data_IF_135800764175
#
_entry.id   IF_135800764175
#
_cell.length_a   1.000
_cell.length_b   1.000
_cell.length_c   1.000
_cell.angle_alpha   90.00
_cell.angle_beta   90.00
_cell.angle_gamma   90.00
#
_symmetry.space_group_name_H-M   'P 1'
#
loop_
_entity.id
_entity.type
_entity.pdbx_description
1 polymer ?
#
# COMPACT_ATOMS: atom_id res chain seq x y z
N UNK A 1 -13.63 16.17 4.68
CA UNK A 1 -12.42 16.04 3.97
C UNK A 1 -11.28 14.86 4.36
N UNK A 2 -10.91 14.63 3.39
CA UNK A 2 -9.65 13.67 3.27
C UNK A 2 -8.46 14.14 2.56
N UNK A 3 -7.63 14.24 3.31
CA UNK A 3 -5.94 14.59 2.71
C UNK A 3 -5.41 13.89 2.24
N UNK A 4 -4.70 13.34 0.95
CA UNK A 4 -4.01 12.49 0.36
C UNK A 4 -2.45 13.17 -0.11
N UNK A 5 -1.85 12.75 0.46
CA UNK A 5 0.18 13.32 -0.15
C UNK A 5 0.20 12.94 -1.57
N UNK A 6 -0.76 11.52 -2.00
CA UNK A 6 0.01 11.20 -3.07
C UNK A 6 -1.07 11.66 -4.21
N UNK A 7 -0.43 11.47 -5.73
CA UNK A 7 -1.77 11.57 -6.44
C UNK A 7 -2.90 10.33 -6.65
N UNK A 8 -3.05 9.75 -5.73
CA UNK A 8 -3.83 8.36 -6.24
C UNK A 8 -4.06 7.67 -4.44
N UNK A 9 -4.84 7.71 -4.30
CA UNK A 9 -5.44 7.01 -3.04
C UNK A 9 -5.05 5.09 -3.11
N UNK A 10 -4.96 4.77 -1.80
CA UNK A 10 -4.62 3.17 -1.50
C UNK A 10 -3.49 3.03 -0.40
N UNK A 11 -2.56 3.82 -0.71
CA UNK A 11 -1.49 3.64 0.20
C UNK A 11 -1.07 2.42 0.32
N UNK A 12 -1.36 1.40 1.54
CA UNK A 12 -0.58 0.23 1.02
C UNK A 12 -1.53 -1.67 0.32
N UNK A 13 -3.10 -0.65 0.07
CA UNK A 13 -3.24 -1.09 -0.89
C UNK A 13 -3.00 -0.42 -2.39
N UNK A 14 -1.75 -0.54 -2.82
CA UNK A 14 -1.69 0.07 -4.00
C UNK A 14 -1.31 -1.23 -5.58
N UNK A 15 -1.92 -0.18 -6.65
CA UNK A 15 -1.91 -0.51 -7.94
C UNK A 15 -1.16 0.11 -8.52
N UNK A 16 -0.10 -0.80 -9.39
CA UNK A 16 0.31 -0.17 -10.20
C UNK A 16 -0.37 -0.18 -11.95
N UNK A 17 -0.54 0.52 -13.06
CA UNK A 17 -1.18 0.21 -13.98
C UNK A 17 -0.06 0.59 -14.98
N UNK A 18 -0.49 -0.66 -16.36
CA UNK A 18 0.48 -0.74 -16.98
C UNK A 18 -0.71 -1.14 -18.18
N UNK A 19 -0.86 0.12 -18.80
CA UNK A 19 -1.98 0.15 -20.64
C UNK A 19 -3.23 -0.28 -19.53
N UNK A 20 -4.45 -1.30 -19.53
CA UNK A 20 -5.33 -1.72 -19.00
C UNK A 20 -4.90 -2.87 -18.17
N UNK A 21 -3.33 -2.90 -17.57
CA UNK A 21 -3.54 -4.00 -16.80
C UNK A 21 -2.64 -3.57 -15.37
N UNK A 22 -3.66 -4.23 -14.34
CA UNK A 22 -3.36 -4.01 -13.18
C UNK A 22 -2.55 -5.16 -12.19
N UNK A 23 -1.21 -4.48 -11.36
CA UNK A 23 -0.28 -4.73 -11.06
C UNK A 23 -0.81 -4.54 -9.14
N UNK A 24 -1.16 -5.24 -7.89
CA UNK A 24 -0.68 -4.81 -7.03
C UNK A 24 0.12 -5.34 -6.18
N UNK A 25 0.77 -4.31 -5.93
CA UNK A 25 2.07 -4.61 -5.22
C UNK A 25 2.37 -3.85 -3.65
N UNK A 26 0.82 -3.55 -3.13
CA UNK A 26 0.58 -4.42 -1.69
C UNK A 26 0.13 -5.01 -1.52
N UNK A 27 -0.73 -4.84 -0.97
CA UNK A 27 -1.90 -6.07 -0.56
C UNK A 27 -2.36 -6.57 -1.72
N UNK A 28 -2.51 -8.04 -2.28
CA UNK A 28 -2.96 -8.68 -3.38
C UNK A 28 -4.40 -8.55 -3.37
N UNK A 29 -4.81 -8.99 -1.98
CA UNK A 29 -5.98 -9.94 -1.97
C UNK A 29 -6.16 -9.50 -0.46
N UNK A 30 -8.12 -9.73 0.30
CA UNK A 30 -8.41 -10.00 1.70
C UNK A 30 -8.38 -11.26 2.20
N UNK A 31 -7.91 -11.52 3.47
CA UNK A 31 -8.54 -13.00 3.96
C UNK A 31 -9.17 -12.22 5.21
N UNK A 32 -10.80 -11.69 5.37
CA UNK A 32 -11.01 -10.97 6.47
C UNK A 32 -10.90 -12.48 7.51
N UNK A 33 -10.79 -12.17 8.91
CA UNK A 33 -10.15 -12.72 9.95
C UNK A 33 -11.34 -12.59 11.05
N UNK A 34 -12.61 -11.75 10.87
CA UNK A 34 -13.22 -10.83 11.52
C UNK A 34 -14.75 -11.11 10.62
N UNK A 35 -15.95 -11.32 11.23
CA UNK A 35 -17.34 -11.32 10.97
C UNK A 35 -17.52 -9.68 10.15
N UNK A 36 -16.93 -8.73 11.07
CA UNK A 36 -17.14 -7.41 10.47
C UNK A 36 -17.11 -7.54 8.85
N UNK A 37 -15.11 -7.71 9.06
CA UNK A 37 -14.39 -7.69 7.76
C UNK A 37 -15.04 -8.66 6.57
N UNK A 38 -15.90 -9.67 7.19
CA UNK A 38 -16.07 -10.73 5.82
C UNK A 38 -17.41 -10.13 5.64
N UNK A 39 -18.51 -9.22 6.56
CA UNK A 39 -19.86 -8.71 5.59
C UNK A 39 -19.12 -7.52 4.63
N UNK A 40 -18.38 -6.79 5.39
CA UNK A 40 -17.81 -5.60 4.49
C UNK A 40 -16.79 -6.35 3.23
N UNK A 41 -16.33 -7.38 3.38
CA UNK A 41 -15.68 -7.97 2.24
C UNK A 41 -16.92 -8.39 1.09
N UNK A 42 -18.16 -8.93 1.47
CA UNK A 42 -19.33 -9.47 0.69
C UNK A 42 -20.37 -8.35 -0.06
N UNK A 43 -19.91 -7.21 0.98
CA UNK A 43 -20.60 -6.18 0.11
C UNK A 43 -19.77 -5.50 -0.38
N UNK A 44 -18.51 -5.23 -0.59
CA UNK A 44 -17.36 -5.16 -1.74
C UNK A 44 -17.82 -5.91 -3.36
N UNK A 45 -17.87 -7.71 -2.87
CA UNK A 45 -18.57 -8.34 -3.86
C UNK A 45 -19.47 -8.28 -4.59
N UNK A 46 -20.76 -7.28 -3.53
CA UNK A 46 -21.81 -7.44 -4.30
C UNK A 46 -22.16 -6.31 -5.17
N UNK A 47 -21.18 -5.13 -4.77
CA UNK A 47 -20.91 -4.00 -5.96
C UNK A 47 -19.54 -4.54 -6.53
N UNK A 48 -19.04 -5.41 -6.81
CA UNK A 48 -18.59 -5.93 -8.10
C UNK A 48 -16.71 -5.26 -7.84
N UNK A 49 -16.65 -4.93 -6.88
CA UNK A 49 -15.66 -4.52 -6.51
C UNK A 49 -14.07 -5.32 -6.37
N UNK A 50 -14.67 -6.55 -5.71
CA UNK A 50 -13.78 -7.96 -5.40
C UNK A 50 -14.70 -8.87 -5.92
N UNK A 51 -14.13 -9.86 -6.11
CA UNK A 51 -14.13 -11.45 -6.43
C UNK A 51 -13.97 -12.40 -4.87
N UNK A 52 -14.99 -13.31 -4.69
CA UNK A 52 -14.52 -14.11 -3.99
C UNK A 52 -14.10 -15.56 -4.48
N UNK A 53 -12.95 -15.91 -3.55
CA UNK A 53 -12.60 -17.27 -3.76
C UNK A 53 -12.24 -18.04 -2.70
N UNK A 54 -12.95 -19.01 -2.47
CA UNK A 54 -13.32 -19.68 -1.24
C UNK A 54 -13.26 -18.51 -0.11
N UNK A 55 -12.22 -18.62 1.06
CA UNK A 55 -12.83 -17.45 1.95
C UNK A 55 -11.60 -16.32 1.66
N UNK A 56 -10.71 -16.34 0.59
CA UNK A 56 -10.10 -14.94 0.15
C UNK A 56 -10.89 -13.86 -0.40
N UNK A 57 -10.28 -12.75 -0.85
CA UNK A 57 -11.18 -11.90 -1.58
C UNK A 57 -10.43 -11.23 -2.67
N UNK A 58 -10.51 -11.22 -3.90
CA UNK A 58 -9.35 -10.75 -5.08
C UNK A 58 -9.95 -9.39 -5.64
N UNK A 59 -9.25 -8.54 -6.07
CA UNK A 59 -9.69 -7.38 -6.34
C UNK A 59 -10.56 -7.60 -8.33
N UNK A 60 -10.88 -7.10 -8.53
CA UNK A 60 -11.43 -7.41 -10.02
C UNK A 60 -10.84 -5.60 -10.95
N UNK A 61 -10.65 -4.62 -10.25
CA UNK A 61 -9.55 -3.83 -10.92
C UNK A 61 -8.88 -2.91 -10.48
N UNK A 62 -7.90 -3.71 -9.67
CA UNK A 62 -6.28 -3.26 -8.79
C UNK A 62 -7.30 -3.46 -7.55
N UNK A 63 -6.57 -3.29 -6.12
CA UNK A 63 -7.11 -3.11 -4.89
C UNK A 63 -7.16 -2.39 -4.60
N UNK A 64 -6.30 -0.68 -4.97
CA UNK A 64 -6.76 0.23 -4.58
C UNK A 64 -8.10 0.98 -4.91
N UNK A 65 -9.26 0.03 -5.86
CA UNK A 65 -10.27 0.64 -6.20
C UNK A 65 -11.12 0.28 -5.14
N UNK A 66 -10.76 -0.68 -3.72
CA UNK A 66 -11.70 -0.20 -2.89
C UNK A 66 -11.69 0.69 -2.39
N UNK A 67 -10.32 1.68 -1.80
CA UNK A 67 -9.84 3.00 -1.53
C UNK A 67 -11.36 4.02 -2.42
N UNK A 68 -11.09 3.74 -4.07
CA UNK A 68 -12.06 4.57 -4.98
C UNK A 68 -13.65 4.57 -4.20
N UNK A 69 -13.89 3.18 -4.03
CA UNK A 69 -15.44 3.09 -3.83
C UNK A 69 -15.51 3.59 -2.47
N UNK A 70 -15.15 3.70 -1.33
CA UNK A 70 -14.85 4.03 -0.41
C UNK A 70 -15.14 5.39 -0.14
N UNK A 71 -14.65 6.66 -1.23
CA UNK A 71 -13.77 7.87 -1.00
C UNK A 71 -15.21 8.45 -1.98
N UNK A 72 -16.06 9.49 -1.51
CA UNK A 72 -16.25 10.27 -2.41
C UNK A 72 -15.15 11.48 -3.20
N UNK A 73 -15.56 11.21 -3.96
CA UNK A 73 -14.27 12.64 -4.53
C UNK A 73 -14.28 13.56 -4.34
N UNK A 74 -15.48 14.13 -4.37
CA UNK A 74 -15.86 15.70 -3.32
C UNK A 74 -15.08 15.77 -2.22
N UNK A 75 -14.95 15.04 -1.77
CA UNK A 75 -14.05 15.12 -0.35
C UNK A 75 -12.69 14.86 -0.38
N UNK A 76 -12.36 14.59 -1.38
CA UNK A 76 -10.50 14.53 -1.37
C UNK A 76 -9.65 14.88 -2.02
N UNK A 77 -9.17 15.64 -1.17
CA UNK A 77 -7.70 16.69 -1.42
C UNK A 77 -6.16 16.04 -1.30
N UNK A 78 -6.06 15.73 -2.80
CA UNK A 78 -4.48 14.84 -3.43
C UNK A 78 -3.90 16.24 -3.58
N UNK A 79 -2.56 15.42 -3.41
CA UNK A 79 -1.16 16.00 -3.55
C UNK A 79 -1.36 16.88 -2.78
N UNK A 80 -1.76 16.49 -1.36
CA UNK A 80 -1.55 17.78 -0.04
C UNK A 80 -1.45 16.54 1.27
N UNK A 81 0.16 16.87 1.62
CA UNK A 81 0.51 16.67 2.76
C UNK A 81 0.68 17.90 4.02
N UNK A 82 -0.25 17.23 4.77
CA UNK A 82 -0.32 18.13 6.13
C UNK A 82 1.00 17.84 6.75
N UNK A 83 1.66 19.05 7.26
CA UNK A 83 2.77 19.21 7.81
C UNK A 83 2.41 19.74 9.04
N UNK A 84 1.35 20.52 9.49
CA UNK A 84 1.09 20.85 10.75
C UNK A 84 -0.66 20.88 11.38
N UNK A 85 -0.92 20.35 12.04
CA UNK A 85 -2.10 20.74 12.71
C UNK A 85 -2.13 21.03 14.26
N UNK A 86 -2.80 21.86 14.49
CA UNK A 86 -3.40 22.84 15.81
C UNK A 86 -5.00 22.63 16.08
N UNK A 87 -4.71 23.03 17.64
CA UNK A 87 -6.17 22.78 18.04
C UNK A 87 -5.90 24.61 18.53
N UNK A 88 -7.54 25.10 17.68
CA UNK A 88 -7.70 26.80 18.78
C UNK A 88 -9.26 26.61 18.48
N UNK A 89 -9.76 27.25 19.40
CA UNK A 89 -11.31 27.48 20.33
C UNK A 89 -11.94 26.01 20.11
N UNK A 90 -11.44 25.23 20.16
CA UNK A 90 -11.87 23.56 20.05
C UNK A 90 -12.31 23.33 18.40
N UNK A 91 -11.48 23.53 17.57
CA UNK A 91 -11.40 23.74 16.33
C UNK A 91 -9.90 23.21 15.80
N UNK A 92 -10.20 22.26 15.03
CA UNK A 92 -8.46 21.84 14.39
C UNK A 92 -8.48 22.78 12.83
N UNK A 93 -7.32 23.20 12.97
CA UNK A 93 -6.49 24.49 12.03
C UNK A 93 -5.66 23.08 11.06
N UNK A 94 -5.69 23.17 9.98
CA UNK A 94 -4.63 22.20 9.41
C UNK A 94 -3.49 22.99 8.78
N UNK A 95 -2.18 22.61 7.97
CA UNK A 95 -1.78 24.01 7.36
C UNK A 95 -0.52 22.67 6.17
N UNK A 96 -0.79 22.39 4.92
CA UNK A 96 0.20 21.39 4.16
C UNK A 96 1.62 21.98 4.35
N UNK A 97 2.38 21.59 3.30
CA UNK A 97 3.81 22.21 3.49
C UNK A 97 3.53 22.74 2.19
N UNK A 98 3.11 23.50 1.62
CA UNK A 98 2.83 25.30 0.60
C UNK A 98 2.46 25.86 1.60
N UNK A 99 2.06 25.71 2.88
CA UNK A 99 1.48 27.13 4.23
C UNK A 99 0.00 27.15 3.31
N UNK A 100 -0.78 26.53 2.59
CA UNK A 100 -2.18 26.39 2.37
C UNK A 100 -2.96 26.19 3.80
N UNK A 101 -3.94 26.81 4.64
CA UNK A 101 -4.62 26.83 5.57
C UNK A 101 -5.83 26.06 5.57
N UNK A 102 -6.44 24.66 6.62
CA UNK A 102 -7.63 24.68 5.99
C UNK A 102 -8.08 24.58 7.85
N UNK A 103 -9.52 25.07 7.72
CA UNK A 103 -10.04 25.06 9.09
C UNK A 103 -11.60 24.94 9.55
N UNK A 104 -11.60 24.51 10.52
CA UNK A 104 -13.26 24.46 11.29
C UNK A 104 -13.50 23.23 11.31
N UNK A 105 -12.45 21.91 11.17
CA UNK A 105 -12.69 20.62 11.64
C UNK A 105 -12.68 20.76 13.11
N UNK A 106 -14.08 19.84 13.51
CA UNK A 106 -14.53 19.35 14.75
C UNK A 106 -13.56 17.88 14.86
N UNK A 107 -13.14 17.38 14.10
CA UNK A 107 -12.42 15.96 14.47
C UNK A 107 -11.32 15.72 13.44
N UNK A 108 -9.93 14.88 13.89
CA UNK A 108 -9.28 15.15 13.18
C UNK A 108 -8.41 13.75 13.57
N UNK A 109 -8.79 12.70 12.44
CA UNK A 109 -8.43 11.12 12.40
C UNK A 109 -6.94 11.28 11.47
N UNK A 110 -6.05 10.77 12.37
CA UNK A 110 -4.71 10.69 11.70
C UNK A 110 -4.67 8.98 11.38
N UNK A 111 -4.82 8.99 9.75
CA UNK A 111 -4.86 7.52 9.88
C UNK A 111 -2.92 6.98 8.60
N UNK A 112 -2.25 8.32 8.76
CA UNK A 112 -1.06 8.19 8.37
C UNK A 112 0.07 7.06 9.26
N UNK A 113 1.01 6.46 8.85
CA UNK A 113 1.70 6.05 9.45
C UNK A 113 2.65 6.43 11.12
N UNK A 114 3.11 6.27 11.74
CA UNK A 114 3.76 6.71 13.03
C UNK A 114 4.60 7.72 12.66
N UNK A 115 5.69 7.26 11.86
CA UNK A 115 7.08 7.85 12.01
C UNK A 115 5.94 9.72 11.34
N UNK A 116 4.98 9.41 10.21
CA UNK A 116 4.76 10.64 9.45
C UNK A 116 4.49 11.38 10.66
N UNK A 117 3.15 11.01 11.82
CA UNK A 117 2.58 11.64 12.66
C UNK A 117 3.98 12.28 13.79
N UNK A 118 4.58 11.42 13.89
CA UNK A 118 5.75 11.89 14.97
C UNK A 118 6.40 12.97 13.98
N UNK A 119 6.73 13.25 12.77
CA UNK A 119 7.47 14.39 12.24
C UNK A 119 6.61 15.48 11.60
N UNK A 120 5.29 15.35 12.11
CA UNK A 120 4.20 16.46 11.87
C UNK A 120 4.23 17.30 13.43
N UNK A 121 4.35 18.95 13.18
CA UNK A 121 4.19 19.69 13.74
C UNK A 121 2.74 20.02 14.35
N UNK A 122 2.81 18.93 15.44
CA UNK A 122 1.27 18.39 16.13
C UNK A 122 1.55 18.66 17.81
N UNK A 123 0.71 18.90 18.47
CA UNK A 123 1.12 19.29 20.24
C UNK A 123 0.55 18.06 20.51
N UNK A 124 1.05 16.82 20.44
CA UNK A 124 0.34 15.38 21.18
C UNK A 124 0.62 15.91 22.82
N UNK A 125 -0.47 14.84 23.61
CA UNK A 125 -0.03 14.18 25.38
C UNK A 125 1.18 14.06 24.89
N UNK A 126 1.98 13.95 25.76
CA UNK A 126 3.54 13.63 26.35
C UNK A 126 3.12 11.85 26.03
N UNK A 127 2.56 11.38 27.00
CA UNK A 127 2.20 9.85 27.03
C UNK A 127 2.28 9.31 25.91
N UNK A 128 0.65 9.81 25.23
CA UNK A 128 0.60 9.39 23.62
C UNK A 128 1.92 9.20 22.55
N UNK A 129 2.75 10.43 22.89
CA UNK A 129 3.89 10.81 21.94
C UNK A 129 5.22 9.79 22.39
N UNK A 130 5.16 9.02 23.83
CA UNK A 130 6.16 8.50 23.92
C UNK A 130 5.45 7.00 23.94
N UNK A 131 4.25 6.50 23.53
CA UNK A 131 3.44 5.19 23.25
C UNK A 131 4.08 5.05 21.89
N UNK A 132 3.52 6.43 21.00
CA UNK A 132 3.72 6.05 19.27
C UNK A 132 5.24 6.09 19.39
N UNK A 133 6.44 6.65 19.73
CA UNK A 133 7.58 6.08 19.26
C UNK A 133 8.26 5.07 19.97
N UNK A 134 7.49 4.18 20.32
CA UNK A 134 8.02 2.92 20.57
C UNK A 134 7.00 1.75 19.37
N UNK A 135 6.33 2.39 18.07
CA UNK A 135 5.69 2.09 17.36
C UNK A 135 6.89 1.62 16.67
N UNK A 136 7.28 0.55 16.14
CA UNK A 136 8.51 -0.55 14.82
C UNK A 136 7.84 -0.26 13.62
N UNK A 137 8.74 -0.38 12.32
CA UNK A 137 7.66 -0.73 11.23
C UNK A 137 9.20 -1.22 10.53
N UNK A 138 8.85 -2.79 10.23
CA UNK A 138 10.07 -3.16 9.63
C UNK A 138 9.87 -3.19 7.74
N UNK A 139 11.07 -2.69 7.55
CA UNK A 139 11.30 -2.57 5.81
C UNK A 139 10.84 -3.60 5.21
N UNK A 140 10.12 -3.26 3.62
CA UNK A 140 10.12 -4.48 2.70
C UNK A 140 10.24 -3.93 1.80
N UNK A 141 11.17 -4.76 0.88
CA UNK A 141 11.11 -4.39 -0.64
C UNK A 141 10.10 -5.05 -1.62
N UNK A 142 9.57 -4.21 -2.65
CA UNK A 142 8.46 -5.04 -3.43
C UNK A 142 9.14 -4.82 -5.17
N UNK A 143 9.50 -5.75 -5.56
CA UNK A 143 10.14 -5.90 -7.04
C UNK A 143 9.06 -6.62 -7.93
N UNK A 144 8.68 -5.58 -8.94
CA UNK A 144 7.73 -5.56 -9.85
C UNK A 144 8.31 -6.32 -10.88
N UNK A 145 7.76 -7.66 -11.79
CA UNK A 145 7.99 -8.25 -12.87
C UNK A 145 7.17 -8.44 -13.77
N UNK A 146 7.54 -7.87 -15.31
CA UNK A 146 5.71 -8.29 -16.09
C UNK A 146 6.57 -7.82 -17.44
N UNK A 147 5.80 -8.90 -18.39
CA UNK A 147 5.69 -8.27 -19.18
C UNK A 147 4.65 -9.07 -20.06
N UNK A 148 4.60 -8.27 -21.58
CA UNK A 148 3.72 -8.19 -22.17
C UNK A 148 2.98 -9.39 -23.01
N UNK A 149 3.82 -10.91 -22.45
CA UNK A 149 3.48 -12.32 -23.36
C UNK A 149 3.44 -12.93 -21.92
N UNK A 150 3.18 -14.30 -21.90
CA UNK A 150 2.77 -15.25 -21.36
C UNK A 150 4.21 -16.08 -21.09
N UNK A 151 5.73 -15.25 -21.35
CA UNK A 151 6.87 -16.23 -21.66
C UNK A 151 7.52 -15.90 -20.04
N UNK A 152 7.37 -15.13 -19.38
CA UNK A 152 7.53 -15.12 -18.61
C UNK A 152 7.30 -15.87 -17.18
N UNK A 153 7.74 -17.17 -17.06
CA UNK A 153 7.59 -17.69 -16.06
C UNK A 153 8.94 -17.86 -14.86
N UNK A 154 8.58 -17.92 -14.06
CA UNK A 154 9.44 -17.55 -12.65
C UNK A 154 9.83 -19.27 -11.95
N UNK A 155 10.66 -19.60 -11.84
CA UNK A 155 11.18 -20.41 -10.69
C UNK A 155 10.36 -20.48 -9.55
N UNK A 156 9.09 -20.48 -9.13
CA UNK A 156 8.66 -19.93 -8.07
C UNK A 156 8.97 -20.84 -6.67
N UNK A 157 8.93 -22.34 -6.97
CA UNK A 157 9.31 -23.33 -6.07
C UNK A 157 10.82 -22.96 -5.33
N UNK A 158 12.07 -22.73 -6.56
CA UNK A 158 13.18 -22.12 -6.18
C UNK A 158 13.32 -20.95 -5.39
N UNK A 159 12.46 -19.90 -5.79
CA UNK A 159 12.39 -18.70 -4.87
C UNK A 159 12.33 -18.47 -3.65
N UNK A 160 11.42 -19.61 -3.47
CA UNK A 160 11.06 -19.47 -2.09
C UNK A 160 11.96 -20.15 -1.40
N UNK A 161 13.38 -21.17 -1.83
CA UNK A 161 14.53 -21.31 -0.81
C UNK A 161 15.39 -20.12 -1.07
N UNK A 162 15.09 -19.19 -1.20
CA UNK A 162 16.04 -17.54 -1.12
C UNK A 162 15.63 -17.28 0.09
N UNK A 163 16.23 -17.32 1.32
CA UNK A 163 16.05 -16.33 2.34
C UNK A 163 15.57 -14.35 2.45
N UNK A 164 16.03 -14.30 1.21
CA UNK A 164 15.80 -13.03 1.53
C UNK A 164 14.28 -12.15 0.65
N UNK A 165 13.41 -13.74 0.52
CA UNK A 165 12.18 -13.72 -0.36
C UNK A 165 11.21 -13.77 0.90
N UNK A 166 10.66 -13.14 1.59
CA UNK A 166 9.13 -13.63 2.27
C UNK A 166 7.52 -14.01 1.47
N UNK A 167 7.43 -13.55 0.19
CA UNK A 167 6.60 -13.83 -0.36
C UNK A 167 6.17 -13.61 -2.15
N UNK A 168 5.90 -14.39 -3.08
CA UNK A 168 5.64 -14.27 -4.51
C UNK A 168 4.39 -14.00 -4.77
N UNK A 169 3.79 -12.98 -5.11
CA UNK A 169 2.25 -12.89 -5.84
C UNK A 169 2.54 -13.10 -7.34
N UNK A 170 1.54 -13.89 -8.33
CA UNK A 170 1.91 -13.91 -9.47
C UNK A 170 0.63 -13.46 -9.91
N UNK A 171 -0.11 -11.85 -9.69
CA UNK A 171 -0.75 -10.83 -9.79
C UNK A 171 -1.25 -11.25 -11.38
N UNK A 172 -0.82 -12.03 -12.62
CA UNK A 172 -1.30 -12.56 -13.20
C UNK A 172 -2.47 -13.25 -13.67
N UNK A 173 -2.33 -14.06 -12.52
CA UNK A 173 -3.45 -15.15 -12.02
C UNK A 173 -4.69 -14.65 -11.04
N UNK A 174 -4.27 -13.62 -10.14
CA UNK A 174 -5.39 -12.98 -9.49
C UNK A 174 -6.61 -12.20 -10.82
N UNK A 175 -6.21 -11.84 -11.75
CA UNK A 175 -6.69 -11.37 -13.22
C UNK A 175 -7.07 -12.05 -13.88
N UNK A 176 -6.86 -13.24 -14.44
CA UNK A 176 -6.71 -14.12 -15.32
C UNK A 176 -6.62 -13.43 -16.48
N UNK A 177 -5.34 -12.91 -16.59
CA UNK A 177 -5.19 -12.40 -17.89
C UNK A 177 -4.22 -13.54 -18.38
N UNK A 178 -4.69 -13.49 -20.11
CA UNK A 178 -3.81 -14.16 -21.24
C UNK A 178 -2.67 -14.02 -22.01
N UNK A 179 -2.35 -12.77 -22.20
CA UNK A 179 -1.54 -12.05 -22.55
C UNK A 179 -0.33 -11.13 -21.51
N UNK A 180 -0.61 -11.69 -20.54
CA UNK A 180 0.32 -11.09 -19.73
C UNK A 180 0.95 -11.51 -18.68
N UNK A 181 2.23 -11.29 -18.29
CA UNK A 181 2.65 -12.20 -17.07
C UNK A 181 2.76 -11.01 -16.21
N UNK A 182 3.01 -10.91 -14.94
CA UNK A 182 3.04 -10.30 -13.68
C UNK A 182 3.19 -10.88 -12.48
N UNK A 183 4.73 -10.53 -12.13
CA UNK A 183 4.73 -11.16 -10.42
C UNK A 183 5.26 -9.86 -9.23
N UNK A 184 4.73 -10.09 -8.08
CA UNK A 184 5.46 -9.49 -7.28
C UNK A 184 5.96 -10.25 -6.49
N UNK A 185 7.02 -9.46 -5.83
CA UNK A 185 8.22 -10.58 -5.49
C UNK A 185 8.43 -9.59 -4.03
N UNK A 186 8.03 -9.91 -2.81
CA UNK A 186 8.39 -9.15 -1.35
C UNK A 186 9.58 -9.11 -1.05
N UNK A 187 10.69 -8.89 -0.11
CA UNK A 187 12.05 -9.17 0.10
C UNK A 187 11.47 -9.27 1.86
N UNK A 188 11.92 -10.46 2.83
CA UNK A 188 11.97 -10.23 4.12
C UNK A 188 12.30 -8.67 4.41
N UNK A 189 12.67 -8.64 6.08
CA UNK A 189 12.62 -7.25 6.40
C UNK A 189 14.28 -7.28 6.70
N UNK A 190 14.78 -8.34 7.19
CA UNK A 190 16.34 -8.28 7.18
C UNK A 190 17.18 -7.94 5.65
N UNK A 191 16.66 -8.26 4.76
CA UNK A 191 17.19 -8.24 3.51
C UNK A 191 16.71 -6.99 3.23
N UNK A 192 15.54 -6.29 3.53
CA UNK A 192 15.34 -4.57 3.30
C UNK A 192 16.08 -3.72 3.94
N UNK A 193 16.69 -4.47 5.40
CA UNK A 193 17.60 -3.60 5.99
C UNK A 193 18.51 -3.16 6.05
N UNK A 194 19.37 -4.27 5.17
CA UNK A 194 20.15 -4.31 4.33
C UNK A 194 20.92 -3.32 3.70
N UNK A 195 19.86 -3.48 2.68
CA UNK A 195 20.11 -2.80 1.72
C UNK A 195 19.58 -1.31 1.23
N UNK A 196 18.89 -0.89 2.43
CA UNK A 196 18.48 0.29 2.47
C UNK A 196 18.94 1.60 2.05
N UNK A 197 20.29 1.62 2.09
CA UNK A 197 20.83 2.65 1.72
C UNK A 197 21.17 2.39 0.09
N UNK A 198 21.14 1.47 -0.33
CA UNK A 198 21.60 1.68 -2.14
C UNK A 198 19.62 2.35 -2.55
N UNK A 199 20.56 2.66 -3.76
CA UNK A 199 19.85 3.00 -4.66
C UNK A 199 18.08 1.96 -5.23
N UNK A 200 17.19 2.32 -5.95
CA UNK A 200 16.16 1.66 -6.33
C UNK A 200 16.34 0.60 -7.27
N UNK A 201 17.21 0.64 -8.16
CA UNK A 201 17.87 0.41 -9.68
C UNK A 201 19.15 -0.69 -8.64
N UNK A 202 19.77 -0.37 -8.08
CA UNK A 202 20.43 -1.63 -7.19
C UNK A 202 20.07 -2.53 -6.27
N UNK A 203 19.15 -1.79 -5.97
CA UNK A 203 18.55 -3.09 -5.07
C UNK A 203 18.22 -4.10 -6.19
N UNK A 204 17.79 -3.94 -6.95
CA UNK A 204 16.21 -4.19 -7.62
C UNK A 204 17.38 -5.12 -8.73
N UNK A 205 18.67 -4.83 -9.39
CA UNK A 205 19.60 -5.25 -10.41
C UNK A 205 20.38 -6.79 -8.63
N UNK A 206 20.79 -6.70 -7.14
CA UNK A 206 21.15 -7.46 -6.37
C UNK A 206 19.82 -8.73 -6.53
N UNK A 207 18.75 -8.03 -6.15
CA UNK A 207 17.58 -8.98 -6.04
C UNK A 207 17.40 -9.91 -7.29
N UNK A 208 17.73 -9.51 -8.84
CA UNK A 208 17.48 -9.98 -9.85
C UNK A 208 19.09 -11.19 -9.88
N UNK A 209 20.36 -10.85 -9.52
CA UNK A 209 21.27 -11.43 -9.32
C UNK A 209 20.79 -12.66 -8.78
N UNK A 210 19.79 -13.15 -7.86
CA UNK A 210 19.68 -14.23 -7.36
C UNK A 210 18.51 -15.02 -8.49
N UNK A 211 18.47 -14.84 -9.48
CA UNK A 211 17.68 -15.65 -10.33
C UNK A 211 18.44 -15.87 -11.34
N UNK A 212 19.79 -15.40 -11.87
CA UNK A 212 20.73 -15.42 -12.68
C UNK A 212 21.43 -17.27 -13.03
N UNK A 213 21.49 -17.63 -11.69
CA UNK A 213 22.30 -18.68 -11.69
C UNK A 213 21.89 -20.46 -11.97
N UNK A 214 21.18 -20.12 -13.22
CA UNK A 214 21.35 -21.29 -14.16
C UNK A 214 21.09 -20.53 -15.97
#
# INVERSE_FOLDING_TARGET
>A
TIFEKARGVGGRLSTKYTDDKFIDHGTSSITPLTDDLKLYCLNLAANKIVKARYDTFYPIKGINNICKFLINEKDLVKNTRISKASLENSKWILEDENHNIYKDFDLLLLTIPVPQILQMKIDLPKELKENLAKVEYDSNFSLILHSSNQDLKLPINKLYENPDIENIVENSKNYSYKDFSSYVIHSTKEYANCVNENSKEEIAEMFLDNFDDE
#
